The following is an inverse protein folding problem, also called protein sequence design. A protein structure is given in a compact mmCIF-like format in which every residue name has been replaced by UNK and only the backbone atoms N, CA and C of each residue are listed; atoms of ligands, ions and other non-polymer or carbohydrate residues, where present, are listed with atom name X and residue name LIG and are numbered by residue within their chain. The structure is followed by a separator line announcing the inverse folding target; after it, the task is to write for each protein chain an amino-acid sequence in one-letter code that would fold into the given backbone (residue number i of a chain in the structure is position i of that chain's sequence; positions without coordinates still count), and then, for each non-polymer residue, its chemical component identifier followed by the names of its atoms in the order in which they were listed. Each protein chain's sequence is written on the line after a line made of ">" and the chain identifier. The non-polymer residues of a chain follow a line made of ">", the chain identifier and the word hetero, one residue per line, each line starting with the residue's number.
data_IF_039639159679
#
_entry.id   IF_039639159679
#
_cell.length_a   1.000
_cell.length_b   1.000
_cell.length_c   1.000
_cell.angle_alpha   90.00
_cell.angle_beta   90.00
_cell.angle_gamma   90.00
#
_symmetry.space_group_name_H-M   'P 1'
#
loop_
_entity.id
_entity.type
_entity.pdbx_description
1 polymer ?
#
# COMPACT_ATOMS: atom_id res chain seq x y z
N UNK A 1 18.56 19.88 -0.86
CA UNK A 1 17.14 20.25 0.37
C UNK A 1 16.46 20.04 -0.33
N UNK A 2 15.50 20.99 -0.95
CA UNK A 2 14.21 21.24 -1.78
C UNK A 2 13.98 19.65 -2.80
N UNK A 3 15.05 19.33 -3.05
CA UNK A 3 14.65 18.00 -3.74
C UNK A 3 14.16 16.79 -3.75
N UNK A 4 14.92 16.35 -1.97
CA UNK A 4 14.38 15.24 -1.73
C UNK A 4 13.30 14.99 -0.47
N UNK A 5 12.68 16.57 -0.24
CA UNK A 5 11.65 16.95 0.25
C UNK A 5 10.38 16.68 -0.53
N UNK A 6 10.79 17.20 -1.86
CA UNK A 6 9.57 17.39 -2.83
C UNK A 6 9.81 15.89 -3.01
N UNK A 7 10.52 15.36 -3.49
CA UNK A 7 10.64 13.27 -3.82
C UNK A 7 9.73 12.64 -2.97
N UNK A 8 10.06 13.05 -1.45
CA UNK A 8 9.32 12.19 -0.28
C UNK A 8 7.66 12.77 -0.26
N UNK A 9 7.15 14.06 -0.44
CA UNK A 9 5.64 14.43 -0.92
C UNK A 9 5.08 13.50 -2.19
N UNK A 10 6.18 13.65 -3.26
CA UNK A 10 5.36 12.68 -3.90
C UNK A 10 5.00 11.25 -4.27
N UNK A 11 5.75 10.60 -3.30
CA UNK A 11 5.66 9.31 -2.99
C UNK A 11 3.98 9.40 -1.71
N UNK A 12 4.43 10.05 -0.67
CA UNK A 12 3.17 10.40 0.19
C UNK A 12 1.99 10.55 -0.85
N UNK A 13 2.10 11.20 -1.73
CA UNK A 13 0.85 11.36 -2.81
C UNK A 13 -0.12 10.02 -2.86
N UNK A 14 0.94 9.42 -4.00
CA UNK A 14 1.15 7.96 -5.01
C UNK A 14 0.20 7.03 -3.83
N UNK A 15 1.16 6.87 -2.42
CA UNK A 15 0.82 6.09 -1.50
C UNK A 15 -0.92 6.29 -1.19
N UNK A 16 -0.91 7.31 -0.55
CA UNK A 16 -2.01 7.60 -0.29
C UNK A 16 -3.49 8.01 -1.27
N UNK A 17 -2.94 7.75 -2.56
CA UNK A 17 -4.08 7.37 -4.06
C UNK A 17 -3.92 6.51 -4.11
N UNK A 18 -3.23 5.37 -3.58
CA UNK A 18 -2.92 3.80 -3.47
C UNK A 18 -3.97 3.23 -2.20
N UNK A 19 -3.75 4.00 -0.81
CA UNK A 19 -4.65 3.65 0.43
C UNK A 19 -6.46 3.87 -0.02
N UNK A 20 -6.58 5.54 -1.14
CA UNK A 20 -7.81 5.57 -1.25
C UNK A 20 -8.43 4.57 -2.82
N UNK A 21 -7.41 4.11 -3.05
CA UNK A 21 -7.79 3.22 -4.56
C UNK A 21 -8.51 1.88 -3.69
N UNK A 22 -8.11 1.40 -2.85
CA UNK A 22 -8.38 0.40 -1.84
C UNK A 22 -9.88 0.71 -1.57
N UNK A 23 -10.59 1.44 -1.23
CA UNK A 23 -11.36 1.73 -0.86
C UNK A 23 -12.56 1.33 -2.09
N UNK A 24 -12.39 1.22 -3.22
CA UNK A 24 -12.84 0.35 -4.13
C UNK A 24 -12.80 -1.31 -4.12
N UNK A 25 -14.06 -1.94 -4.36
CA UNK A 25 -14.27 -3.24 -4.13
C UNK A 25 -13.56 -3.79 -5.61
N UNK A 26 -12.87 -5.01 -5.67
CA UNK A 26 -12.53 -5.24 -6.83
C UNK A 26 -10.99 -4.57 -7.61
N UNK A 27 -10.75 -3.16 -7.53
CA UNK A 27 -9.84 -2.82 -7.59
C UNK A 27 -8.58 -2.93 -6.75
N UNK A 28 -7.40 -3.68 -7.40
CA UNK A 28 -6.35 -4.27 -6.24
C UNK A 28 -5.26 -2.29 -6.17
N UNK A 29 -5.83 -2.09 -5.23
CA UNK A 29 -4.93 -0.84 -4.85
C UNK A 29 -3.69 -1.45 -4.24
N UNK A 30 -3.24 -2.47 -3.80
CA UNK A 30 -1.96 -3.19 -3.37
C UNK A 30 -0.93 -3.12 -4.55
N UNK A 31 -0.98 -3.93 -5.60
CA UNK A 31 -0.42 -3.67 -6.67
C UNK A 31 0.09 -2.48 -6.99
N UNK A 32 -0.48 -1.35 -7.27
CA UNK A 32 -0.74 -0.44 -7.39
C UNK A 32 0.56 0.75 -6.04
N UNK A 33 0.48 0.65 -4.66
CA UNK A 33 1.30 1.02 -3.99
C UNK A 33 2.37 0.32 -4.41
N UNK A 34 2.58 -1.12 -4.81
CA UNK A 34 3.90 -1.72 -5.33
C UNK A 34 4.62 -1.38 -5.98
N UNK A 35 4.10 -0.78 -7.28
CA UNK A 35 4.28 0.01 -8.68
C UNK A 35 4.53 1.38 -8.23
N UNK A 36 4.14 2.07 -7.42
CA UNK A 36 4.67 3.26 -6.52
C UNK A 36 6.57 3.30 -6.05
N UNK A 37 6.36 2.54 -5.38
CA UNK A 37 7.51 1.74 -4.55
C UNK A 37 8.40 1.21 -5.69
N UNK A 38 8.56 0.33 -6.47
CA UNK A 38 9.30 0.30 -7.52
C UNK A 38 9.31 1.19 -8.64
N UNK A 39 8.61 1.76 -8.59
CA UNK A 39 8.80 3.54 -9.59
C UNK A 39 9.84 4.37 -8.81
N UNK A 40 9.98 4.45 -8.04
CA UNK A 40 10.72 5.34 -6.99
C UNK A 40 11.91 4.91 -7.03
N UNK A 41 12.29 3.69 -6.78
CA UNK A 41 13.48 2.82 -7.08
C UNK A 41 14.04 2.63 -8.31
N UNK A 42 13.48 2.62 -9.21
CA UNK A 42 14.11 2.57 -10.75
C UNK A 42 14.37 4.11 -10.86
N UNK A 43 13.54 5.68 -10.32
CA UNK A 43 13.81 6.68 -10.48
C UNK A 43 14.88 7.45 -10.03
N UNK A 44 15.17 6.87 -8.41
CA UNK A 44 15.96 7.46 -7.87
C UNK A 44 16.85 6.86 -6.56
N UNK A 45 17.59 5.41 -8.18
CA UNK A 45 18.35 4.66 -7.81
C UNK A 45 19.75 5.51 -7.21
N UNK A 46 20.36 5.08 -5.98
CA UNK A 46 21.50 5.44 -5.39
C UNK A 46 20.96 6.69 -4.38
N UNK A 47 19.58 7.65 -4.12
CA UNK A 47 19.62 8.48 -3.33
C UNK A 47 18.90 8.24 -2.52
N UNK A 48 18.89 7.19 -1.05
CA UNK A 48 18.16 6.88 0.03
C UNK A 48 18.23 5.90 0.58
N UNK A 49 17.95 5.64 1.97
CA UNK A 49 18.02 4.27 2.76
C UNK A 49 17.49 3.56 2.41
N UNK A 50 15.96 3.57 1.05
CA UNK A 50 14.87 2.78 0.70
C UNK A 50 15.40 1.71 0.01
N UNK A 51 16.86 0.45 0.49
CA UNK A 51 17.04 -0.51 -0.56
C UNK A 51 16.09 -1.11 -1.05
N UNK A 52 16.34 -2.13 -1.80
CA UNK A 52 15.75 -3.00 -2.60
C UNK A 52 15.20 -3.92 -1.42
N UNK A 53 15.74 -4.59 -0.59
CA UNK A 53 15.24 -5.38 0.64
C UNK A 53 14.02 -4.58 1.58
N UNK A 54 13.64 -3.48 1.33
CA UNK A 54 12.55 -2.78 2.12
C UNK A 54 11.03 -2.54 1.16
N UNK A 55 11.76 -3.08 -0.04
CA UNK A 55 10.37 -2.76 -1.14
C UNK A 55 10.26 -4.47 -0.94
N UNK A 56 10.94 -5.28 -1.07
CA UNK A 56 10.57 -6.82 -0.72
C UNK A 56 10.02 -6.93 0.55
N UNK A 57 9.88 -6.07 1.52
CA UNK A 57 9.05 -6.28 2.68
C UNK A 57 8.00 -6.12 2.97
N UNK A 58 7.58 -4.56 1.72
CA UNK A 58 6.32 -4.16 1.21
C UNK A 58 5.85 -4.81 0.22
N UNK A 59 6.64 -5.40 -0.19
CA UNK A 59 5.83 -6.58 -1.70
C UNK A 59 5.49 -7.82 -0.59
N UNK A 60 5.70 -8.26 0.80
CA UNK A 60 5.48 -9.24 0.95
C UNK A 60 4.20 -8.96 2.01
N UNK A 61 4.50 -8.31 2.49
CA UNK A 61 3.29 -7.17 3.19
C UNK A 61 1.99 -6.73 1.91
N UNK A 62 2.08 -6.42 1.09
CA UNK A 62 1.01 -6.73 -0.27
C UNK A 62 0.53 -7.74 -0.68
N UNK A 63 1.41 -8.95 -0.64
CA UNK A 63 0.84 -10.07 -0.46
C UNK A 63 0.05 -10.39 0.21
N UNK A 64 0.54 -10.26 1.03
CA UNK A 64 -0.04 -11.10 2.96
C UNK A 64 -1.77 -10.56 2.49
N UNK A 65 -1.76 -8.76 2.18
CA UNK A 65 -2.86 -7.79 2.25
C UNK A 65 -3.79 -8.83 0.95
N UNK A 66 -3.43 -8.80 -0.01
CA UNK A 66 -4.37 -9.76 -1.14
C UNK A 66 -4.73 -10.63 -0.46
N UNK A 67 -4.10 -11.74 -0.03
CA UNK A 67 -3.91 -13.12 1.03
C UNK A 67 -5.36 -13.00 1.66
N UNK A 68 -4.91 -11.34 2.51
CA UNK A 68 -6.27 -11.38 3.82
C UNK A 68 -7.60 -11.51 3.03
N UNK A 69 -7.65 -10.11 2.14
CA UNK A 69 -8.97 -9.86 1.36
C UNK A 69 -9.62 -10.98 0.57
N UNK A 70 -8.69 -12.04 0.10
CA UNK A 70 -9.27 -12.74 -0.89
C UNK A 70 -9.75 -13.88 0.41
N UNK A 71 -9.19 -14.41 0.99
CA UNK A 71 -9.85 -15.06 2.26
C UNK A 71 -10.73 -14.26 2.77
N UNK A 72 -10.78 -13.40 3.53
CA UNK A 72 -11.76 -12.83 4.13
C UNK A 72 -12.90 -12.72 3.01
N UNK A 73 -12.67 -12.07 2.05
CA UNK A 73 -14.27 -12.16 1.14
C UNK A 73 -14.89 -13.70 0.58
N UNK A 74 -13.60 -14.81 0.40
CA UNK A 74 -14.32 -15.93 0.02
C UNK A 74 -15.11 -16.76 1.63
N UNK A 75 -14.19 -16.36 2.52
CA UNK A 75 -15.13 -17.02 3.79
C UNK A 75 -16.22 -16.50 4.29
N UNK A 76 -16.54 -14.94 3.96
CA UNK A 76 -17.60 -14.38 3.93
C UNK A 76 -18.38 -14.77 2.96
N UNK A 77 -18.30 -14.85 2.08
CA UNK A 77 -19.51 -15.68 1.18
C UNK A 77 -20.00 -17.45 1.15
N UNK A 78 -18.71 -18.42 1.98
CA UNK A 78 -19.28 -19.20 2.56
C UNK A 78 -19.52 -19.37 3.40
N UNK A 79 -19.19 -18.78 4.33
CA UNK A 79 -19.82 -18.67 5.63
C UNK A 79 -21.66 -18.30 6.01
N UNK A 80 -22.14 -17.69 5.03
CA UNK A 80 -23.47 -17.79 4.71
C UNK A 80 -23.96 -18.62 3.35
N UNK A 81 -23.19 -19.52 2.97
CA UNK A 81 -24.16 -20.52 2.44
C UNK A 81 -23.52 -20.52 0.86
N UNK A 82 -22.96 -19.64 0.20
CA UNK A 82 -22.09 -19.59 -1.31
C UNK A 82 -21.50 -20.65 -1.51
N UNK A 83 -21.88 -21.37 -2.97
CA UNK A 83 -21.13 -22.06 -3.29
C UNK A 83 -20.66 -21.12 -4.15
N UNK A 84 -19.38 -22.07 -5.25
CA UNK A 84 -18.75 -21.79 -6.21
C UNK A 84 -19.13 -21.06 -7.41
N UNK A 85 -20.83 -21.49 -7.65
CA UNK A 85 -21.62 -20.50 -8.73
C UNK A 85 -21.86 -19.62 -8.15
N UNK A 86 -22.41 -19.35 -6.62
CA UNK A 86 -22.57 -17.96 -6.30
C UNK A 86 -21.32 -17.00 -6.41
N UNK A 87 -20.02 -17.59 -6.17
CA UNK A 87 -18.86 -16.53 -6.03
C UNK A 87 -18.76 -16.41 -7.78
N UNK A 88 -18.77 -17.05 -8.20
CA UNK A 88 -18.40 -16.68 -9.79
C UNK A 88 -19.53 -15.65 -10.53
N UNK A 89 -20.94 -15.61 -9.50
CA UNK A 89 -21.61 -14.88 -10.08
C UNK A 89 -21.98 -13.88 -9.50
N UNK A 90 -21.46 -13.18 -7.89
CA UNK A 90 -20.83 -12.40 -7.06
C UNK A 90 -19.58 -11.77 -8.38
N UNK A 91 -18.64 -12.17 -8.32
CA UNK A 91 -17.50 -11.73 -9.16
C UNK A 91 -18.10 -11.26 -10.77
N UNK A 92 -18.83 -11.51 -11.04
CA UNK A 92 -19.43 -10.97 -12.57
C UNK A 92 -20.33 -10.14 -12.19
N UNK A 93 -21.08 -10.09 -11.35
CA UNK A 93 -21.85 -9.00 -10.89
C UNK A 93 -21.23 -7.96 -10.26
N UNK A 94 -19.83 -8.00 -9.70
CA UNK A 94 -19.31 -7.10 -9.24
C UNK A 94 -18.40 -6.09 -10.65
N UNK A 95 -17.83 -7.36 -11.58
CA UNK A 95 -17.74 -6.50 -12.74
C UNK A 95 -19.31 -5.76 -13.40
N UNK A 96 -20.10 -5.81 -13.84
CA UNK A 96 -21.20 -5.62 -14.12
C UNK A 96 -21.66 -4.29 -13.63
N UNK A 97 -21.67 -4.42 -11.86
CA UNK A 97 -21.88 -3.16 -11.26
C UNK A 97 -21.03 -2.16 -10.93
N UNK A 98 -19.71 -1.97 -11.12
CA UNK A 98 -18.80 -1.34 -11.47
C UNK A 98 -19.14 -0.26 -12.94
N UNK A 99 -19.65 -0.86 -13.97
CA UNK A 99 -20.58 -0.01 -15.05
C UNK A 99 -21.51 0.28 -14.89
N UNK A 100 -22.38 0.20 -14.39
CA UNK A 100 -23.76 0.81 -13.80
C UNK A 100 -23.90 1.81 -13.27
N UNK A 101 -22.88 1.95 -12.09
CA UNK A 101 -23.52 2.72 -10.94
C UNK A 101 -22.06 2.68 -10.14
N UNK A 102 -20.75 3.15 -10.19
CA UNK A 102 -19.84 2.34 -9.31
C UNK A 102 -19.90 2.60 -8.00
N UNK A 103 -20.60 3.34 -7.21
CA UNK A 103 -20.41 3.24 -5.71
C UNK A 103 -21.69 2.30 -5.07
N UNK A 104 -22.72 1.86 -5.93
CA UNK A 104 -23.85 1.30 -5.27
C UNK A 104 -24.01 -0.38 -5.89
N UNK A 105 -23.57 -0.08 -7.36
CA UNK A 105 -23.26 -1.20 -8.08
C UNK A 105 -22.46 -2.10 -7.80
N UNK A 106 -21.45 -1.72 -6.99
CA UNK A 106 -20.10 -2.63 -6.49
C UNK A 106 -20.75 -3.42 -4.98
N UNK A 107 -22.02 -2.91 -4.43
CA UNK A 107 -22.38 -3.64 -3.64
C UNK A 107 -23.71 -4.72 -4.28
N UNK A 108 -24.58 -3.90 -4.80
CA UNK A 108 -25.61 -4.57 -5.27
C UNK A 108 -25.42 -5.85 -6.11
N UNK A 109 -24.50 -5.13 -7.23
CA UNK A 109 -23.73 -5.96 -8.39
C UNK A 109 -23.62 -7.63 -8.19
N UNK A 110 -22.25 -7.67 -6.74
CA UNK A 110 -22.40 -8.85 -6.05
C UNK A 110 -23.31 -9.82 -5.54
N UNK A 111 -24.36 -8.91 -4.73
CA UNK A 111 -25.39 -9.35 -3.98
C UNK A 111 -26.39 -10.00 -5.22
N UNK A 112 -26.93 -9.08 -6.06
CA UNK A 112 -27.70 -9.78 -7.17
C UNK A 112 -26.98 -10.73 -7.98
N UNK A 113 -25.65 -10.76 -8.43
CA UNK A 113 -24.90 -11.69 -9.16
C UNK A 113 -24.86 -13.27 -8.56
N UNK A 114 -24.44 -12.94 -7.38
CA UNK A 114 -24.63 -14.42 -6.13
C UNK A 114 -25.98 -14.71 -6.34
N UNK A 115 -27.14 -14.20 -5.74
CA UNK A 115 -28.29 -14.76 -5.61
C UNK A 115 -28.95 -15.38 -7.06
N UNK A 116 -28.59 -14.72 -7.95
CA UNK A 116 -29.29 -15.01 -9.60
C UNK A 116 -28.17 -16.22 -9.70
N UNK A 117 -26.99 -16.17 -9.70
CA UNK A 117 -26.29 -17.62 -10.01
C UNK A 117 -26.52 -18.33 -9.38
N UNK A 118 -26.75 -18.65 -8.15
CA UNK A 118 -27.65 -19.70 -6.72
C UNK A 118 -28.64 -20.15 -6.84
N UNK A 119 -29.98 -19.02 -7.71
CA UNK A 119 -30.88 -19.54 -8.20
C UNK A 119 -31.14 -20.24 -9.17
N UNK A 120 -30.40 -19.66 -10.48
CA UNK A 120 -30.24 -20.35 -11.66
C UNK A 120 -29.72 -21.73 -11.97
N UNK A 121 -28.84 -22.19 -10.82
CA UNK A 121 -28.40 -23.52 -10.66
C UNK A 121 -28.87 -24.30 -9.35
N UNK A 122 -30.39 -24.06 -9.31
CA UNK A 122 -31.41 -24.78 -8.77
C UNK A 122 -31.51 -24.86 -7.09
N UNK A 123 -31.01 -23.68 -6.57
CA UNK A 123 -30.57 -23.26 -5.21
C UNK A 123 -32.40 -22.57 -5.16
N UNK A 124 -32.50 -23.11 -3.68
CA UNK A 124 -34.82 -21.95 -3.38
C UNK A 124 -33.88 -20.73 -3.24
N UNK A 125 -34.64 -19.77 -3.54
CA UNK A 125 -34.89 -18.51 -3.14
C UNK A 125 -34.25 -17.71 -2.34
N UNK A 126 -34.93 -18.35 -0.81
CA UNK A 126 -34.19 -18.20 0.21
C UNK A 126 -32.44 -18.43 0.49
N UNK A 127 -32.13 -19.55 0.30
CA UNK A 127 -30.68 -19.97 0.30
C UNK A 127 -29.86 -19.25 -0.78
N UNK A 128 -30.59 -18.68 -2.19
CA UNK A 128 -29.68 -17.89 -2.94
C UNK A 128 -29.61 -16.36 -2.44
N UNK A 129 -30.39 -15.70 -1.88
CA UNK A 129 -30.71 -14.58 -1.03
C UNK A 129 -29.32 -14.98 -0.25
N UNK A 130 -29.65 -16.00 1.18
CA UNK A 130 -28.43 -15.82 1.70
C UNK A 130 -27.20 -15.67 1.14
N UNK A 131 -26.60 -16.63 0.06
CA UNK A 131 -25.62 -16.42 -0.57
C UNK A 131 -25.23 -15.29 -1.34
N UNK A 132 -25.93 -14.46 -1.59
CA UNK A 132 -25.92 -12.80 -2.51
C UNK A 132 -25.72 -11.79 -0.68
N UNK A 133 -26.40 -12.33 0.62
CA UNK A 133 -25.50 -11.33 1.37
C UNK A 133 -24.38 -11.76 2.21
N UNK A 134 -23.78 -13.19 2.01
CA UNK A 134 -22.64 -13.64 1.94
C UNK A 134 -21.77 -12.96 1.11
N UNK A 135 -22.14 -12.84 0.29
CA UNK A 135 -21.00 -11.67 -1.09
C UNK A 135 -20.91 -10.69 -0.72
N UNK A 136 -21.41 -10.06 -0.41
CA UNK A 136 -21.56 -8.54 0.48
C UNK A 136 -20.97 -8.74 1.38
N UNK A 137 -21.20 -9.18 2.28
CA UNK A 137 -20.56 -8.91 3.56
C UNK A 137 -18.89 -10.06 3.92
N UNK A 138 -18.34 -10.85 2.47
CA UNK A 138 -17.45 -11.18 2.23
C UNK A 138 -16.57 -10.21 1.76
N UNK A 139 -17.35 -9.52 0.88
CA UNK A 139 -16.30 -8.42 0.08
C UNK A 139 -16.18 -7.24 0.90
N UNK A 140 -16.87 -6.72 1.67
CA UNK A 140 -16.70 -5.96 2.77
C UNK A 140 -15.78 -5.88 3.73
N UNK A 141 -16.06 -6.86 4.14
CA UNK A 141 -14.46 -7.60 5.08
C UNK A 141 -13.07 -7.36 4.56
N UNK A 142 -13.13 -8.26 3.32
CA UNK A 142 -12.16 -7.53 2.12
C UNK A 142 -11.69 -6.94 2.50
N UNK A 143 -12.33 -5.96 2.17
CA UNK A 143 -12.22 -4.22 1.77
C UNK A 143 -11.68 -4.00 3.34
N UNK A 144 -11.96 -4.10 4.15
CA UNK A 144 -11.77 -3.82 5.64
C UNK A 144 -10.37 -3.88 5.73
N UNK A 145 -10.27 -5.36 5.88
CA UNK A 145 -9.00 -5.96 6.08
C UNK A 145 -7.77 -5.94 5.31
N UNK A 146 -8.07 -5.21 3.53
CA UNK A 146 -6.60 -5.02 2.93
C UNK A 146 -6.92 -3.38 3.13
N UNK A 147 -7.88 -2.67 3.48
CA UNK A 147 -7.59 -1.07 4.17
C UNK A 147 -6.62 -1.05 5.12
N UNK A 148 -7.12 -2.06 6.55
CA UNK A 148 -5.90 -1.94 7.79
C UNK A 148 -4.68 -2.63 7.37
N UNK A 149 -4.69 -3.45 6.41
CA UNK A 149 -2.83 -3.46 6.12
C UNK A 149 -2.33 -2.55 4.76
N UNK A 150 -3.18 -1.62 4.23
CA UNK A 150 -2.66 -0.46 3.36
C UNK A 150 -2.42 0.74 4.21
N UNK A 151 -2.78 0.94 5.08
CA UNK A 151 -2.95 1.79 6.54
C UNK A 151 -1.10 1.28 6.76
N UNK A 152 -1.33 0.59 7.56
CA UNK A 152 -0.25 -0.01 8.52
C UNK A 152 1.28 0.30 7.32
N UNK A 153 1.07 -0.35 6.07
CA UNK A 153 2.14 0.04 5.08
C UNK A 153 2.49 1.31 4.89
N UNK A 154 1.63 2.01 4.63
CA UNK A 154 1.83 3.66 4.04
C UNK A 154 2.49 3.98 6.02
N UNK A 155 1.96 3.89 6.76
CA UNK A 155 2.47 4.41 8.31
C UNK A 155 3.72 4.02 8.88
N UNK A 156 4.38 2.96 8.14
CA UNK A 156 5.76 2.40 8.18
C UNK A 156 6.36 2.45 7.25
N UNK A 157 6.35 3.41 6.07
CA UNK A 157 6.98 3.83 5.00
C UNK A 157 6.80 5.42 5.44
N UNK A 158 6.31 5.87 5.53
CA UNK A 158 5.91 7.51 6.30
C UNK A 158 7.22 7.43 8.05
N UNK A 159 7.34 6.94 8.39
CA UNK A 159 7.55 6.54 9.57
C UNK A 159 9.46 6.11 9.38
N UNK A 160 9.25 5.40 8.75
CA UNK A 160 11.23 4.89 7.81
C UNK A 160 11.48 5.94 7.05
N UNK A 161 11.13 6.33 6.16
CA UNK A 161 11.29 6.78 5.19
C UNK A 161 11.75 9.10 5.46
N UNK A 162 11.12 8.77 7.00
CA UNK A 162 11.00 10.11 7.21
C UNK A 162 12.86 10.92 7.07
N UNK A 163 12.70 12.03 6.69
CA UNK A 163 14.08 12.96 6.14
C UNK A 163 14.31 12.68 8.10
N UNK A 164 15.46 11.83 8.25
CA UNK A 164 15.68 12.23 9.74
C UNK A 164 16.98 13.68 9.19
N UNK A 165 16.92 14.80 9.96
CA UNK A 165 17.78 15.81 9.82
C UNK A 165 19.23 15.63 9.98
N UNK A 166 19.68 14.35 10.09
CA UNK A 166 20.97 13.62 10.55
C UNK A 166 22.03 13.83 9.04
N UNK A 167 21.24 13.95 7.88
CA UNK A 167 21.73 13.90 6.62
C UNK A 167 22.54 15.50 5.96
N UNK A 168 23.04 16.38 7.54
CA UNK A 168 23.15 17.41 7.82
C UNK A 168 24.95 17.09 7.20
N UNK A 169 25.23 17.73 5.41
CA UNK A 169 26.90 17.63 5.41
C UNK A 169 27.54 17.94 6.87
N UNK A 170 28.59 17.21 7.22
CA UNK A 170 28.76 17.81 8.37
C UNK A 170 30.05 18.90 7.98
N UNK A 171 30.02 20.38 8.45
CA UNK A 171 30.49 21.34 8.00
C UNK A 171 31.93 21.25 8.10
N UNK A 172 32.46 21.35 6.57
CA UNK A 172 33.44 21.84 5.99
C UNK A 172 34.53 21.19 7.20
N UNK A 173 35.40 20.19 7.38
CA UNK A 173 36.28 20.43 8.66
C UNK A 173 36.64 21.41 8.44
N UNK A 174 36.86 22.49 9.51
CA UNK A 174 37.76 23.82 9.14
C UNK A 174 39.20 22.73 8.66
N UNK A 175 40.31 23.88 8.05
CA UNK A 175 41.62 23.34 7.48
C UNK A 175 42.06 23.31 8.89
N UNK A 176 43.13 21.99 9.04
CA UNK A 176 43.79 22.14 10.21
C UNK A 176 44.41 23.52 10.60
N UNK A 177 43.80 24.04 11.48
CA UNK A 177 45.20 25.50 12.07
C UNK A 177 46.34 25.29 11.92
N UNK A 178 47.02 25.34 10.55
CA UNK A 178 48.52 25.57 10.45
C UNK A 178 48.57 26.56 11.93
N UNK A 179 49.55 25.62 13.20
CA UNK A 179 49.84 26.35 13.94
C UNK A 179 51.11 26.87 13.24
N UNK A 180 50.82 28.05 13.55
CA UNK A 180 51.77 29.67 12.82
C UNK A 180 53.30 29.00 13.22
N UNK A 181 54.25 28.92 12.35
CA UNK A 181 55.86 28.60 13.16
C UNK A 181 55.83 29.10 13.88
N UNK A 182 55.84 28.00 15.51
CA UNK A 182 56.59 28.93 16.35
C UNK A 182 57.44 30.05 16.35
N UNK A 183 57.33 30.90 16.96
CA UNK A 183 58.29 32.32 16.50
C UNK A 183 59.37 31.58 16.98
N UNK A 184 60.47 31.13 16.43
CA UNK A 184 62.00 31.17 16.86
C UNK A 184 62.36 32.00 16.60
N UNK A 185 62.11 32.75 17.78
CA UNK A 185 63.13 34.17 17.88
C UNK A 185 64.30 34.02 18.42
N UNK A 186 65.26 34.45 18.46
CA UNK A 186 66.71 33.87 17.83
C UNK A 186 67.64 34.11 19.84
N UNK A 187 67.90 33.12 20.14
CA UNK A 187 68.91 32.92 21.18
C UNK A 187 69.76 34.17 20.41
N UNK A 188 69.47 34.89 21.94
CA UNK A 188 70.60 36.19 21.66
C UNK A 188 71.97 35.85 22.66
N UNK A 189 73.09 35.59 22.38
CA UNK A 189 74.02 35.06 22.96
C UNK A 189 74.27 36.31 24.44
N UNK A 190 74.85 35.37 25.10
CA UNK A 190 75.44 36.03 26.26
C UNK A 190 77.14 36.17 25.75
N UNK A 191 77.19 37.58 26.24
CA UNK A 191 78.70 38.34 26.32
C UNK A 191 78.61 39.68 27.18
#
# INVERSE_FOLDING_TARGET
>A
MIELWTGYGIVLLIMFIGVMGNLIPGIPGTPLILAGAVGHQLYFAGQGDVGWGWVAVLTAFGLLALGLDYLATLLGAKKLGATWKGMVGALLGLVAGLFVFPPIGLIVGPFIGAMGFEWAFGRRAPEAAKAGVGAVIGMALGVVGKLICSVVMFALFAFKAWPSASALPAAPVPPPIVEAPASETPEAAQD
#
